data_IF_536122421075
#
_entry.id   IF_536122421075
#
_cell.length_a   1.000
_cell.length_b   1.000
_cell.length_c   1.000
_cell.angle_alpha   90.00
_cell.angle_beta   90.00
_cell.angle_gamma   90.00
#
_symmetry.space_group_name_H-M   'P 1'
#
loop_
_entity.id
_entity.type
_entity.pdbx_description
1 polymer ?
#
# COMPACT_ATOMS: atom_id res chain seq x y z
N UNK A 1 47.61 -50.15 35.45
CA UNK A 1 46.05 -51.26 36.78
C UNK A 1 46.06 -49.93 37.76
N UNK A 2 44.47 -49.78 37.64
CA UNK A 2 43.45 -49.42 38.50
C UNK A 2 44.00 -47.74 39.41
N UNK A 3 43.13 -47.21 39.60
CA UNK A 3 41.43 -46.40 39.25
C UNK A 3 41.58 -45.39 40.42
N UNK A 4 40.58 -44.54 39.91
CA UNK A 4 40.02 -43.50 41.05
C UNK A 4 40.05 -42.16 40.77
N UNK A 5 39.85 -40.98 40.13
CA UNK A 5 38.22 -40.52 40.12
C UNK A 5 37.80 -39.78 41.65
N UNK A 6 37.68 -38.65 41.42
CA UNK A 6 37.23 -37.96 42.30
C UNK A 6 36.67 -35.93 41.47
N UNK A 7 35.42 -36.24 40.76
CA UNK A 7 34.60 -34.83 40.73
C UNK A 7 35.19 -33.70 41.00
N UNK A 8 34.63 -33.07 39.70
CA UNK A 8 33.60 -31.74 39.50
C UNK A 8 33.69 -30.54 40.37
N UNK A 9 34.22 -29.30 39.71
CA UNK A 9 33.16 -27.77 40.03
C UNK A 9 33.47 -27.12 38.27
N UNK A 10 33.08 -27.07 37.53
CA UNK A 10 32.06 -25.80 36.76
C UNK A 10 32.12 -24.52 36.81
N UNK A 11 32.97 -23.83 35.59
CA UNK A 11 33.03 -22.36 35.36
C UNK A 11 32.42 -22.44 34.08
N UNK A 12 31.31 -22.54 33.37
CA UNK A 12 30.93 -21.99 32.39
C UNK A 12 30.70 -20.45 32.27
N UNK A 13 31.59 -19.40 31.77
CA UNK A 13 31.25 -18.08 31.90
C UNK A 13 30.04 -18.05 30.76
N UNK A 14 28.55 -17.60 31.42
CA UNK A 14 27.58 -17.38 30.52
C UNK A 14 27.87 -16.01 30.47
N UNK A 15 28.41 -15.86 29.12
CA UNK A 15 28.04 -13.91 28.61
C UNK A 15 26.66 -13.86 28.58
N UNK A 16 25.74 -13.62 29.72
CA UNK A 16 24.58 -12.65 29.06
C UNK A 16 24.82 -11.16 28.10
N UNK A 17 24.44 -11.36 26.68
CA UNK A 17 24.15 -10.31 26.44
C UNK A 17 22.46 -10.01 26.18
N UNK A 18 22.70 -8.94 27.62
CA UNK A 18 21.58 -7.82 27.54
C UNK A 18 21.39 -6.84 26.46
N UNK A 19 20.39 -7.29 25.63
CA UNK A 19 19.74 -7.06 24.63
C UNK A 19 18.92 -5.74 25.52
N UNK A 20 19.76 -4.69 25.78
CA UNK A 20 18.68 -3.84 26.35
C UNK A 20 17.64 -2.95 24.99
N UNK A 21 16.82 -3.72 25.29
CA UNK A 21 15.56 -2.57 24.03
C UNK A 21 15.20 -1.79 25.12
N UNK A 22 15.62 -0.91 24.88
CA UNK A 22 15.08 0.54 25.74
C UNK A 22 13.39 0.49 25.01
N UNK A 23 12.37 0.59 25.65
CA UNK A 23 11.52 0.82 25.57
C UNK A 23 11.38 2.40 25.76
N UNK A 24 10.55 2.77 24.54
CA UNK A 24 10.37 4.32 24.03
C UNK A 24 8.95 4.65 24.38
N UNK A 25 9.26 5.85 25.46
CA UNK A 25 8.65 6.36 26.24
C UNK A 25 7.44 7.07 25.31
N UNK A 26 5.89 7.30 25.56
CA UNK A 26 5.33 7.82 24.76
C UNK A 26 3.93 8.29 25.58
N UNK A 27 3.08 9.39 25.17
CA UNK A 27 1.65 9.61 26.19
C UNK A 27 1.58 10.99 26.59
N UNK A 28 1.36 10.95 27.88
CA UNK A 28 1.28 12.05 29.11
C UNK A 28 2.46 12.11 29.54
N UNK A 29 3.15 10.53 29.87
CA UNK A 29 4.62 10.92 30.64
C UNK A 29 5.99 11.51 29.80
N UNK A 30 5.08 11.44 28.56
CA UNK A 30 6.49 12.35 27.49
C UNK A 30 5.87 13.28 26.66
N UNK A 31 5.13 14.06 27.67
CA UNK A 31 4.56 15.62 26.84
C UNK A 31 3.36 15.55 25.85
N UNK A 32 2.83 14.29 25.45
CA UNK A 32 2.14 13.92 24.31
C UNK A 32 2.90 12.93 23.20
N UNK A 33 3.93 13.05 23.35
CA UNK A 33 5.07 12.09 22.30
C UNK A 33 4.22 11.00 21.77
N UNK A 34 3.66 10.93 20.59
CA UNK A 34 3.47 9.46 19.97
C UNK A 34 4.59 8.15 20.16
N UNK A 35 4.46 6.90 19.87
CA UNK A 35 5.16 6.06 19.73
C UNK A 35 5.40 5.83 17.89
N UNK A 36 6.67 5.55 17.98
CA UNK A 36 6.94 5.87 16.63
C UNK A 36 6.66 4.18 16.16
N UNK A 37 6.77 3.99 14.87
CA UNK A 37 6.44 3.20 13.82
C UNK A 37 5.35 2.66 13.74
N UNK A 38 4.10 3.65 14.63
CA UNK A 38 2.88 3.46 14.90
C UNK A 38 2.40 2.33 16.23
N UNK A 39 3.24 2.11 16.82
CA UNK A 39 3.22 1.53 18.31
C UNK A 39 2.07 2.12 19.21
N UNK A 40 1.39 1.13 19.88
CA UNK A 40 0.40 1.42 20.90
C UNK A 40 1.11 2.00 22.02
N UNK A 41 0.85 3.63 22.60
CA UNK A 41 1.07 3.52 23.73
C UNK A 41 0.31 3.42 25.09
N UNK A 42 0.97 2.71 25.75
CA UNK A 42 0.48 2.12 27.03
C UNK A 42 -0.11 2.76 27.97
N UNK A 43 -1.23 3.04 28.83
CA UNK A 43 -1.37 3.49 30.22
C UNK A 43 0.01 3.92 30.94
N UNK A 44 0.68 3.10 30.61
CA UNK A 44 1.92 3.83 31.70
C UNK A 44 2.87 4.62 30.39
N UNK A 45 2.71 4.86 29.56
CA UNK A 45 3.46 5.38 29.01
C UNK A 45 4.96 4.86 28.00
N UNK A 46 4.05 3.60 27.27
CA UNK A 46 5.44 2.73 26.99
C UNK A 46 5.24 2.47 25.40
N UNK A 47 5.90 2.24 24.65
CA UNK A 47 5.57 1.82 23.34
C UNK A 47 5.70 0.65 22.81
N UNK A 48 4.06 -0.06 22.57
CA UNK A 48 4.65 -1.60 22.04
C UNK A 48 3.10 -2.09 21.63
N UNK A 49 3.19 -3.45 21.21
CA UNK A 49 2.16 -3.78 19.95
C UNK A 49 1.10 -4.80 20.93
N UNK A 50 1.77 -5.17 21.83
CA UNK A 50 0.47 -6.03 22.61
C UNK A 50 -0.27 -6.21 23.53
N UNK A 51 -1.47 -6.41 23.96
CA UNK A 51 -2.69 -6.11 24.58
C UNK A 51 -2.03 -5.46 26.03
N UNK A 52 -0.86 -5.68 26.03
CA UNK A 52 -0.71 -4.70 27.92
C UNK A 52 -0.38 -3.04 27.43
N UNK A 53 -0.39 -2.59 26.27
CA UNK A 53 0.14 -1.78 25.12
C UNK A 53 -1.63 -1.18 24.64
N UNK A 54 -2.10 -1.92 23.80
CA UNK A 54 -2.70 -1.39 23.23
C UNK A 54 -4.30 -1.66 23.34
N UNK A 55 -4.61 -2.63 24.49
CA UNK A 55 -6.34 -3.19 24.56
C UNK A 55 -6.88 -2.11 24.93
N UNK A 56 -8.07 -1.34 24.92
CA UNK A 56 -9.06 -0.81 25.65
C UNK A 56 -8.82 -0.71 26.86
N UNK A 57 -9.13 0.33 27.27
CA UNK A 57 -8.66 0.76 29.28
C UNK A 57 -6.96 0.59 29.28
N UNK A 58 -5.91 0.20 28.13
CA UNK A 58 -4.61 0.11 28.55
C UNK A 58 -3.89 0.65 27.83
N UNK A 59 -4.47 1.45 26.78
CA UNK A 59 -3.51 2.48 25.78
C UNK A 59 -4.30 4.42 25.91
N UNK A 60 -2.86 4.85 25.73
CA UNK A 60 -3.19 6.13 25.31
C UNK A 60 -3.55 6.82 23.92
N UNK A 61 -2.89 6.24 22.94
CA UNK A 61 -2.77 6.67 21.55
C UNK A 61 -2.41 5.57 21.06
N UNK A 62 -2.27 6.00 19.80
CA UNK A 62 -2.34 4.73 18.69
C UNK A 62 -2.93 3.53 18.95
N UNK A 63 -3.94 3.23 19.75
CA UNK A 63 -5.03 2.16 20.41
C UNK A 63 -5.69 1.07 19.32
N UNK A 64 -6.16 0.16 19.41
CA UNK A 64 -6.37 -1.01 18.57
C UNK A 64 -8.08 -0.47 19.12
N UNK A 65 -8.74 0.33 17.77
CA UNK A 65 -10.50 0.46 17.87
C UNK A 65 -10.58 1.57 19.06
N UNK A 66 -10.09 2.61 18.97
CA UNK A 66 -10.67 3.78 19.44
C UNK A 66 -12.45 4.45 19.22
N UNK A 67 -12.95 5.13 19.66
CA UNK A 67 -13.86 5.29 19.47
C UNK A 67 -14.58 5.47 17.97
N UNK A 68 -15.68 4.92 17.90
CA UNK A 68 -15.93 4.78 15.99
C UNK A 68 -17.02 5.50 15.91
N UNK A 69 -17.27 6.11 15.48
CA UNK A 69 -18.55 6.96 14.31
C UNK A 69 -19.64 5.94 14.01
N UNK A 70 -20.51 6.14 14.70
CA UNK A 70 -21.51 4.76 13.96
C UNK A 70 -22.12 4.83 12.55
N UNK A 71 -21.41 4.01 11.95
CA UNK A 71 -21.71 3.70 10.78
C UNK A 71 -20.54 3.63 9.83
N UNK A 72 -20.09 2.63 9.90
CA UNK A 72 -18.68 2.14 9.15
C UNK A 72 -17.84 0.44 9.44
N UNK A 73 -18.13 -0.22 8.62
CA UNK A 73 -17.45 -1.66 9.40
C UNK A 73 -16.36 -0.99 9.24
N UNK A 74 -15.27 -2.10 10.31
CA UNK A 74 -13.67 -1.43 10.50
C UNK A 74 -12.91 -1.74 9.28
N UNK A 75 -11.96 -1.12 8.97
CA UNK A 75 -11.47 -1.94 7.72
C UNK A 75 -10.44 -3.47 8.08
N UNK A 76 -10.31 -3.09 9.75
CA UNK A 76 -9.23 -4.26 10.06
C UNK A 76 -10.37 -5.34 9.89
N UNK A 77 -11.93 -5.19 10.06
CA UNK A 77 -12.75 -6.74 9.98
C UNK A 77 -12.94 -7.28 8.80
N UNK A 78 -12.07 -6.68 7.65
CA UNK A 78 -12.01 -6.73 6.52
C UNK A 78 -10.78 -7.41 5.77
N UNK A 79 -9.54 -7.27 6.61
CA UNK A 79 -8.05 -7.32 6.65
C UNK A 79 -7.72 -7.02 7.57
N UNK A 80 -7.35 -8.38 8.41
CA UNK A 80 -6.48 -8.54 9.52
C UNK A 80 -5.10 -7.93 9.21
N UNK A 81 -4.32 -8.26 10.11
CA UNK A 81 -2.66 -7.96 10.10
C UNK A 81 -2.15 -9.26 9.31
N UNK A 82 -2.48 -10.27 9.86
CA UNK A 82 -2.21 -12.10 9.09
C UNK A 82 -2.54 -12.07 7.73
N UNK A 83 -4.00 -11.41 7.44
CA UNK A 83 -4.46 -11.50 5.95
C UNK A 83 -3.14 -10.59 5.16
N UNK A 84 -3.04 -9.22 5.89
CA UNK A 84 -2.10 -9.00 4.89
C UNK A 84 -0.83 -9.31 5.18
N UNK A 85 -0.13 -9.92 6.51
CA UNK A 85 0.73 -10.67 6.34
C UNK A 85 1.37 -11.61 4.98
N UNK A 86 0.14 -12.21 4.87
CA UNK A 86 -0.07 -13.80 3.89
C UNK A 86 -0.22 -13.10 2.25
N UNK A 87 -0.58 -11.57 2.06
CA UNK A 87 -0.59 -10.77 0.75
C UNK A 87 0.21 -10.80 0.74
N UNK A 88 0.99 -10.33 1.40
CA UNK A 88 2.47 -8.97 0.97
C UNK A 88 3.78 -10.20 1.72
N UNK A 89 3.36 -11.55 1.79
CA UNK A 89 4.40 -12.76 2.33
C UNK A 89 5.84 -12.11 2.32
N UNK A 90 6.89 -12.02 1.35
CA UNK A 90 8.19 -11.57 0.65
C UNK A 90 8.05 -10.62 0.49
N UNK A 91 7.86 -9.62 0.88
CA UNK A 91 7.96 -8.17 0.97
C UNK A 91 8.92 -7.74 2.15
N UNK A 92 9.49 -8.64 3.29
CA UNK A 92 10.36 -8.31 3.83
C UNK A 92 11.65 -9.14 3.92
N UNK A 93 11.74 -9.68 3.28
CA UNK A 93 12.98 -10.78 2.08
C UNK A 93 14.17 -10.12 2.14
N UNK A 94 15.41 -10.48 2.11
CA UNK A 94 16.12 -9.40 2.08
C UNK A 94 17.06 -9.43 0.97
N UNK A 95 16.18 -9.81 0.04
CA UNK A 95 16.25 -9.42 -1.40
C UNK A 95 15.47 -8.06 -2.09
N UNK A 96 14.79 -8.31 -0.82
CA UNK A 96 13.81 -6.82 -1.26
C UNK A 96 13.82 -5.15 -0.93
N UNK A 97 14.09 -4.33 -1.06
CA UNK A 97 14.26 -2.99 -1.07
C UNK A 97 13.34 -2.48 0.14
N UNK A 98 12.34 -2.85 0.14
CA UNK A 98 11.21 -2.52 0.68
C UNK A 98 11.32 -2.86 1.72
N UNK A 99 12.27 -4.22 2.76
CA UNK A 99 12.34 -4.82 3.84
C UNK A 99 12.29 -3.84 4.38
N UNK A 100 10.98 -4.22 5.79
CA UNK A 100 11.12 -3.49 7.26
C UNK A 100 10.52 -2.19 6.46
N UNK A 101 9.51 -1.87 5.89
CA UNK A 101 9.29 -0.09 5.39
C UNK A 101 7.63 -0.54 5.23
N UNK A 102 6.64 -1.78 4.71
CA UNK A 102 5.57 -1.47 4.58
C UNK A 102 5.16 -2.43 5.86
N UNK A 103 4.54 -1.84 6.54
CA UNK A 103 3.74 -2.48 7.75
C UNK A 103 2.12 -2.09 7.57
N UNK A 104 1.44 -2.97 8.59
CA UNK A 104 0.42 -3.16 8.67
C UNK A 104 -0.27 -1.77 9.26
N UNK A 105 -0.16 -1.24 10.27
CA UNK A 105 -0.32 -0.52 10.88
C UNK A 105 -0.05 0.73 10.18
N UNK A 106 1.16 1.18 9.47
CA UNK A 106 1.35 2.36 8.14
C UNK A 106 0.35 2.27 7.34
N UNK A 107 -0.34 1.12 6.80
CA UNK A 107 -1.74 0.75 6.01
C UNK A 107 -2.60 1.32 6.40
N UNK A 108 -3.27 0.90 7.80
CA UNK A 108 -4.14 1.26 8.80
C UNK A 108 -4.34 2.87 9.22
N UNK A 109 -3.14 3.23 9.18
CA UNK A 109 -2.84 4.63 9.59
C UNK A 109 -3.33 5.52 8.47
N UNK A 110 -2.93 5.24 7.30
CA UNK A 110 -3.39 5.62 6.00
C UNK A 110 -4.59 5.90 5.74
N UNK A 111 -5.24 4.90 5.72
CA UNK A 111 -6.00 4.30 5.17
C UNK A 111 -7.47 5.50 6.31
N UNK A 112 -6.96 5.46 7.46
CA UNK A 112 -8.47 6.31 7.99
C UNK A 112 -8.70 8.01 7.46
N UNK A 113 -7.29 8.08 6.44
CA UNK A 113 -7.63 9.43 5.75
C UNK A 113 -8.34 9.03 4.95
N UNK A 114 -8.55 8.08 4.26
CA UNK A 114 -9.87 7.90 3.00
C UNK A 114 -10.69 7.00 3.38
N UNK A 115 -11.66 7.56 4.25
CA UNK A 115 -12.84 6.66 5.14
C UNK A 115 -14.00 5.98 4.24
N UNK A 116 -13.98 6.36 2.87
CA UNK A 116 -14.51 5.27 1.71
C UNK A 116 -13.84 4.41 1.28
N UNK A 117 -12.73 4.28 1.57
CA UNK A 117 -11.76 2.67 1.21
C UNK A 117 -12.12 1.56 1.88
N UNK A 118 -12.27 0.50 1.57
CA UNK A 118 -12.47 -0.64 1.93
C UNK A 118 -13.90 -0.48 2.95
N UNK A 119 -15.01 0.26 3.07
CA UNK A 119 -15.93 0.74 3.93
C UNK A 119 -16.82 0.73 3.00
N UNK A 120 -16.87 1.07 1.98
CA UNK A 120 -17.97 1.19 1.18
C UNK A 120 -18.74 0.22 0.49
N UNK A 121 -19.91 0.15 0.02
CA UNK A 121 -20.79 -0.68 -0.55
C UNK A 121 -20.97 -2.34 0.40
N UNK A 122 -21.37 -3.45 0.04
CA UNK A 122 -21.35 -4.54 0.94
C UNK A 122 -20.13 -4.68 0.85
N UNK A 123 -20.22 -6.18 1.98
CA UNK A 123 -19.03 -6.57 2.00
C UNK A 123 -17.96 -7.26 0.89
N UNK A 124 -18.86 -7.69 -0.01
CA UNK A 124 -17.99 -8.56 -1.59
C UNK A 124 -17.63 -7.86 -2.22
N UNK A 125 -17.88 -6.05 -2.00
CA UNK A 125 -17.17 -4.94 -2.49
C UNK A 125 -16.28 -4.58 -1.80
N UNK A 126 -16.44 -4.65 -1.05
CA UNK A 126 -15.00 -4.30 0.36
C UNK A 126 -14.00 -5.33 -0.23
N UNK A 127 -14.35 -6.47 0.01
CA UNK A 127 -12.79 -7.29 0.07
C UNK A 127 -12.64 -7.49 -1.34
N UNK A 128 -13.60 -7.26 -2.44
CA UNK A 128 -12.67 -6.87 -3.91
C UNK A 128 -11.94 -5.97 -3.69
N UNK A 129 -12.27 -4.83 -2.99
CA UNK A 129 -11.98 -3.21 -3.25
C UNK A 129 -9.92 -3.51 -2.50
N UNK A 130 -10.42 -4.20 -1.11
CA UNK A 130 -9.00 -4.54 -0.50
C UNK A 130 -7.91 -5.60 -1.87
N UNK A 131 -8.69 -6.35 -2.24
CA UNK A 131 -8.11 -7.15 -3.10
C UNK A 131 -7.29 -6.55 -4.42
N UNK A 132 -7.94 -5.57 -5.07
CA UNK A 132 -7.79 -5.11 -6.11
C UNK A 132 -6.52 -3.88 -6.07
N UNK A 133 -7.26 -2.98 -5.36
CA UNK A 133 -5.98 -2.62 -3.97
C UNK A 133 -4.29 -2.77 -4.13
N UNK A 134 -4.43 -3.92 -3.13
CA UNK A 134 -3.37 -4.64 -2.75
C UNK A 134 -2.77 -5.41 -4.38
N UNK A 135 -3.81 -5.63 -5.31
CA UNK A 135 -3.39 -6.60 -6.00
C UNK A 135 -2.40 -5.33 -7.56
N UNK A 136 -2.45 -4.35 -7.71
CA UNK A 136 -2.44 -3.04 -8.90
C UNK A 136 -1.34 -2.92 -7.69
N UNK A 137 -0.94 -2.47 -6.82
CA UNK A 137 0.18 -2.20 -5.76
C UNK A 137 1.14 -3.00 -5.92
N UNK A 138 0.52 -4.14 -5.81
CA UNK A 138 1.67 -5.49 -5.66
C UNK A 138 2.54 -6.05 -7.18
N UNK A 139 1.69 -5.58 -8.14
CA UNK A 139 2.41 -5.57 -9.32
C UNK A 139 3.47 -4.34 -9.64
N UNK A 140 2.72 -3.14 -9.38
CA UNK A 140 3.93 -1.72 -9.65
C UNK A 140 5.41 -1.92 -8.57
N UNK A 141 5.18 -2.64 -7.36
CA UNK A 141 6.53 -3.03 -6.61
C UNK A 141 6.89 -4.33 -6.21
N UNK A 142 6.65 -5.48 -7.81
CA UNK A 142 6.76 -6.82 -7.78
C UNK A 142 8.10 -6.96 -7.85
N UNK A 143 8.98 -7.68 -6.67
CA UNK A 143 9.83 -8.65 -6.72
C UNK A 143 9.84 -9.95 -7.40
N UNK A 144 8.72 -10.15 -8.06
CA UNK A 144 8.33 -11.75 -8.20
C UNK A 144 9.14 -12.10 -9.65
N UNK A 145 9.24 -13.43 -10.00
CA UNK A 145 9.79 -13.91 -10.98
C UNK A 145 9.00 -15.55 -11.14
N UNK A 146 8.80 -16.26 -11.95
CA UNK A 146 8.60 -17.50 -12.46
C UNK A 146 8.10 -17.96 -11.62
N UNK A 147 9.68 -18.74 -11.10
CA UNK A 147 10.00 -20.11 -9.96
C UNK A 147 10.24 -19.41 -8.46
N UNK A 148 9.93 -17.91 -8.63
CA UNK A 148 9.98 -17.41 -7.19
C UNK A 148 9.10 -18.57 -5.65
N UNK A 149 9.74 -18.51 -4.72
CA UNK A 149 9.23 -19.33 -3.28
C UNK A 149 8.06 -18.51 -3.32
N UNK A 150 6.79 -19.69 -3.11
CA UNK A 150 5.29 -19.30 -3.05
C UNK A 150 4.84 -18.84 -4.62
N UNK A 151 5.07 -18.85 -5.73
CA UNK A 151 5.26 -18.32 -6.58
C UNK A 151 5.17 -16.64 -7.46
N UNK A 152 5.34 -15.65 -7.91
CA UNK A 152 5.47 -14.89 -8.39
C UNK A 152 4.86 -13.33 -7.72
N UNK A 153 3.40 -14.09 -7.39
CA UNK A 153 2.22 -13.31 -7.07
C UNK A 153 2.49 -13.44 -5.15
N UNK A 154 3.39 -13.04 -4.56
CA UNK A 154 3.29 -13.47 -3.03
C UNK A 154 4.56 -12.43 -2.74
N UNK A 155 5.23 -12.16 -4.17
CA UNK A 155 6.55 -11.18 -3.98
C UNK A 155 6.05 -9.90 -3.96
N UNK A 156 4.63 -9.04 -3.81
CA UNK A 156 4.76 -7.63 -3.53
C UNK A 156 5.00 -7.08 -2.83
N UNK A 157 5.26 -5.85 -3.11
CA UNK A 157 5.78 -4.69 -2.17
C UNK A 157 6.91 -5.14 -1.82
N UNK A 158 7.90 -5.40 -2.47
CA UNK A 158 9.04 -5.59 -2.70
C UNK A 158 10.30 -4.52 -3.06
N UNK A 159 9.59 -3.38 -4.08
CA UNK A 159 10.49 -2.10 -4.16
C UNK A 159 9.67 -1.25 -3.77
N UNK A 160 10.41 0.24 -3.63
CA UNK A 160 10.33 1.34 -2.91
C UNK A 160 10.07 2.11 -3.99
N UNK A 161 11.14 2.53 -4.52
CA UNK A 161 11.11 3.22 -6.10
C UNK A 161 11.96 2.58 -7.07
N UNK A 162 11.88 3.08 -8.08
CA UNK A 162 11.75 3.10 -9.89
C UNK A 162 13.21 2.50 -10.20
N UNK A 163 12.90 1.17 -10.59
CA UNK A 163 14.51 0.96 -11.07
C UNK A 163 14.72 1.32 -12.03
N UNK A 164 16.17 0.94 -12.77
CA UNK A 164 16.43 1.07 -14.10
C UNK A 164 17.21 2.68 -14.26
N UNK A 165 17.55 3.70 -13.44
CA UNK A 165 17.88 4.52 -13.96
C UNK A 165 17.05 5.71 -14.24
N UNK A 166 15.76 6.12 -13.47
CA UNK A 166 15.12 6.98 -13.84
C UNK A 166 15.34 8.10 -14.33
N UNK A 167 14.30 9.11 -15.31
CA UNK A 167 14.57 9.93 -15.41
C UNK A 167 13.92 11.10 -14.51
N UNK A 168 13.49 12.20 -14.81
CA UNK A 168 13.13 13.40 -13.59
C UNK A 168 11.84 13.29 -13.47
N UNK A 169 11.34 12.98 -14.70
CA UNK A 169 9.57 12.97 -14.68
C UNK A 169 8.93 14.12 -14.53
N UNK A 170 10.01 15.27 -14.64
CA UNK A 170 9.18 16.71 -14.41
C UNK A 170 8.37 17.11 -16.03
N UNK A 171 7.41 17.51 -15.82
CA UNK A 171 6.78 18.12 -16.98
C UNK A 171 6.13 19.59 -16.29
N UNK A 172 6.75 20.41 -17.23
CA UNK A 172 6.37 22.10 -17.34
C UNK A 172 5.40 22.74 -16.47
N UNK A 173 4.76 22.91 -16.00
CA UNK A 173 3.76 23.50 -15.18
C UNK A 173 3.45 25.13 -14.46
N UNK A 174 2.61 25.75 -14.50
CA UNK A 174 2.65 26.76 -13.51
C UNK A 174 1.86 26.23 -12.17
N UNK A 175 1.29 25.35 -11.99
CA UNK A 175 0.40 24.90 -11.29
C UNK A 175 1.13 23.97 -10.41
N UNK A 176 1.60 22.97 -11.12
CA UNK A 176 2.61 22.30 -10.65
C UNK A 176 4.37 22.22 -10.59
N UNK A 177 5.18 23.52 -10.30
CA UNK A 177 6.70 23.56 -10.49
C UNK A 177 7.12 22.31 -10.10
N UNK A 178 8.01 22.07 -11.25
CA UNK A 178 8.91 21.47 -10.64
C UNK A 178 10.19 21.79 -9.90
N UNK A 179 10.31 21.53 -8.64
CA UNK A 179 11.15 21.99 -7.63
C UNK A 179 12.81 21.67 -7.97
N UNK A 180 13.76 22.64 -7.63
CA UNK A 180 15.30 22.83 -8.06
C UNK A 180 15.86 21.32 -7.45
N UNK A 181 16.45 20.53 -8.23
CA UNK A 181 17.31 19.16 -8.08
C UNK A 181 15.85 18.17 -7.40
N UNK A 182 14.86 18.26 -7.93
CA UNK A 182 14.05 17.19 -7.10
C UNK A 182 13.26 16.33 -8.35
N UNK A 183 13.35 14.97 -8.24
CA UNK A 183 12.87 14.22 -9.50
C UNK A 183 11.39 13.33 -8.72
N UNK A 184 10.87 13.13 -9.70
CA UNK A 184 9.57 12.87 -9.83
C UNK A 184 9.44 11.36 -9.88
N UNK A 185 10.02 10.38 -10.03
CA UNK A 185 10.37 8.83 -10.46
C UNK A 185 8.96 8.42 -9.45
N UNK A 186 8.93 7.14 -9.98
CA UNK A 186 7.90 6.32 -9.14
C UNK A 186 8.31 5.63 -7.55
N UNK A 187 7.49 6.30 -6.87
CA UNK A 187 7.97 6.10 -5.51
C UNK A 187 6.92 5.37 -4.73
N UNK A 188 6.52 4.33 -3.71
CA UNK A 188 5.81 4.23 -2.89
C UNK A 188 4.67 2.90 -3.35
N UNK A 189 3.77 2.43 -2.99
CA UNK A 189 2.87 1.14 -3.74
C UNK A 189 2.39 1.59 -4.90
N UNK A 190 1.79 2.88 -5.36
CA UNK A 190 1.10 3.04 -6.40
C UNK A 190 2.16 3.43 -7.39
N UNK A 191 3.63 3.48 -6.98
CA UNK A 191 4.79 4.17 -7.83
C UNK A 191 4.33 5.62 -8.69
N UNK A 192 4.00 6.16 -7.45
CA UNK A 192 3.40 7.76 -7.76
C UNK A 192 4.44 8.45 -8.79
N UNK A 193 3.80 8.93 -10.02
CA UNK A 193 4.98 9.34 -11.19
C UNK A 193 4.76 10.87 -11.35
N UNK A 194 5.36 11.63 -11.96
CA UNK A 194 5.76 12.77 -12.36
C UNK A 194 4.93 14.15 -11.22
N UNK A 195 5.69 14.96 -11.36
CA UNK A 195 5.24 16.42 -10.42
C UNK A 195 3.88 16.98 -10.60
N UNK A 196 3.07 16.47 -11.67
CA UNK A 196 1.58 16.62 -11.79
C UNK A 196 0.73 15.39 -10.72
N UNK A 197 1.85 15.01 -10.54
CA UNK A 197 0.32 14.15 -9.28
C UNK A 197 1.25 14.30 -7.79
N UNK A 198 2.43 14.74 -7.56
CA UNK A 198 3.38 14.55 -6.72
C UNK A 198 2.50 16.13 -5.84
N UNK A 199 2.63 17.49 -6.72
CA UNK A 199 1.80 18.21 -6.19
C UNK A 199 0.17 18.33 -5.68
N UNK A 200 -0.63 17.38 -6.72
CA UNK A 200 -1.97 17.75 -6.53
C UNK A 200 -2.45 16.24 -5.05
N UNK A 201 -1.53 15.08 -4.83
CA UNK A 201 -1.12 14.32 -3.75
C UNK A 201 -1.13 14.84 -2.59
N UNK A 202 -0.01 15.61 -3.10
CA UNK A 202 0.85 16.35 -1.55
C UNK A 202 -0.07 17.60 -1.29
N UNK A 203 -0.82 18.00 -1.94
CA UNK A 203 -2.29 19.19 -1.25
C UNK A 203 -3.11 18.44 -0.50
N UNK A 204 -3.54 17.29 -1.11
CA UNK A 204 -4.58 16.60 -0.70
C UNK A 204 -4.24 15.94 0.74
N UNK A 205 -2.91 15.64 0.68
CA UNK A 205 -3.01 14.71 2.03
C UNK A 205 -2.17 15.52 3.12
N UNK A 206 -1.92 17.17 2.99
CA UNK A 206 -1.28 17.78 3.77
C UNK A 206 0.01 18.23 4.10
N UNK A 207 0.88 17.38 3.06
CA UNK A 207 2.46 17.14 2.97
C UNK A 207 2.55 17.76 1.76
N UNK A 208 4.02 18.47 1.58
CA UNK A 208 5.02 19.49 0.72
C UNK A 208 5.36 18.45 0.16
N UNK A 209 4.81 17.53 -0.83
CA UNK A 209 5.56 16.25 -1.87
C UNK A 209 6.27 17.15 -3.14
N UNK A 210 5.68 18.06 -3.36
CA UNK A 210 6.41 19.29 -4.38
C UNK A 210 7.93 19.28 -4.21
N UNK A 211 8.09 19.89 -3.20
CA UNK A 211 10.01 20.28 -2.86
C UNK A 211 10.05 19.06 -2.16
N UNK A 212 9.51 17.99 -1.23
CA UNK A 212 10.03 16.70 -0.74
C UNK A 212 9.28 15.64 -1.49
N UNK A 213 9.74 14.92 -2.88
CA UNK A 213 8.98 13.79 -3.24
C UNK A 213 9.33 12.41 -2.17
N UNK A 214 10.61 12.76 -1.63
CA UNK A 214 11.51 11.46 -1.31
C UNK A 214 10.68 11.05 0.12
N UNK A 215 9.81 11.74 0.39
CA UNK A 215 9.02 11.47 1.86
C UNK A 215 8.02 9.83 1.56
N UNK A 216 7.59 9.84 0.32
CA UNK A 216 7.18 8.58 -0.29
C UNK A 216 7.54 7.68 0.01
N UNK A 217 9.32 7.53 -0.13
CA UNK A 217 9.92 6.31 0.01
C UNK A 217 10.63 6.54 0.90
N UNK A 218 10.29 7.49 1.72
CA UNK A 218 11.06 7.18 3.62
C UNK A 218 10.39 7.51 4.53
N UNK A 219 8.71 7.74 4.36
CA UNK A 219 7.94 7.81 5.52
C UNK A 219 6.92 6.58 5.14
N UNK A 220 6.23 5.43 5.48
CA UNK A 220 5.59 4.67 5.00
C UNK A 220 4.27 4.90 5.17
N UNK A 221 3.52 5.98 6.25
CA UNK A 221 2.17 6.34 6.33
C UNK A 221 1.78 6.90 5.09
N UNK A 222 2.52 7.70 4.49
CA UNK A 222 2.80 9.32 3.79
C UNK A 222 2.62 8.23 1.68
N UNK A 223 3.51 7.47 2.09
CA UNK A 223 3.79 6.38 0.74
C UNK A 223 2.46 5.33 0.41
N UNK A 224 1.89 4.89 1.92
CA UNK A 224 1.04 4.54 1.60
C UNK A 224 -0.75 5.26 1.21
N UNK A 225 -0.42 7.04 2.02
CA UNK A 225 -1.48 7.79 1.53
C UNK A 225 -0.92 8.05 0.43
N UNK A 226 -0.22 8.54 -0.58
CA UNK A 226 -0.34 8.43 -1.92
C UNK A 226 -0.86 7.53 -2.72
N UNK A 227 -0.57 6.19 -2.94
CA UNK A 227 -1.54 5.09 -3.27
C UNK A 227 -3.13 5.10 -2.38
N UNK A 228 -2.86 5.48 -1.88
CA UNK A 228 -4.82 5.90 -1.38
C UNK A 228 -5.28 7.04 -2.29
N UNK A 229 -4.56 7.91 -1.99
CA UNK A 229 -4.81 9.02 -3.07
C UNK A 229 -5.13 9.44 -3.97
N UNK A 230 -4.40 8.32 -4.50
CA UNK A 230 -4.42 7.88 -6.37
C UNK A 230 -5.62 7.29 -6.50
N UNK A 231 -5.51 6.29 -5.51
CA UNK A 231 -6.78 4.83 -6.22
C UNK A 231 -8.25 6.02 -5.50
N UNK A 232 -8.29 6.38 -4.69
CA UNK A 232 -9.83 7.25 -4.20
C UNK A 232 -9.76 8.35 -5.29
N UNK A 233 -9.02 9.32 -6.14
CA UNK A 233 -8.95 10.71 -6.31
C UNK A 233 -9.40 9.96 -8.12
N UNK A 234 -10.69 10.73 -8.95
CA UNK A 234 -11.18 10.58 -9.78
C UNK A 234 -9.93 11.65 -11.05
N UNK A 235 -9.33 11.74 -11.77
CA UNK A 235 -8.57 12.24 -12.82
C UNK A 235 -9.28 12.55 -14.10
N UNK A 236 -10.20 13.37 -14.82
CA UNK A 236 -10.72 13.38 -15.66
C UNK A 236 -10.25 13.34 -17.24
N UNK A 237 -10.43 12.54 -17.84
CA UNK A 237 -11.81 11.84 -18.48
C UNK A 237 -11.67 10.43 -17.49
N UNK A 238 -10.65 10.47 -16.47
CA UNK A 238 -10.56 9.06 -15.87
C UNK A 238 -11.53 8.85 -14.07
N UNK A 239 -12.28 8.01 -13.96
CA UNK A 239 -12.70 7.67 -13.10
C UNK A 239 -11.81 7.52 -11.64
N UNK A 240 -12.28 7.72 -10.56
CA UNK A 240 -11.34 6.77 -9.40
C UNK A 240 -11.19 5.47 -9.39
N UNK A 241 -10.27 4.79 -8.95
CA UNK A 241 -10.04 3.54 -9.39
C UNK A 241 -11.40 2.44 -8.03
N UNK A 242 -11.67 3.86 -7.42
CA UNK A 242 -12.66 3.45 -6.11
C UNK A 242 -14.49 2.99 -6.71
N UNK A 243 -14.18 4.33 -6.89
CA UNK A 243 -15.91 3.99 -7.87
C UNK A 243 -16.21 2.58 -8.42
N UNK A 244 -14.64 2.43 -9.54
CA UNK A 244 -15.43 1.36 -10.28
C UNK A 244 -15.33 0.11 -9.55
N UNK A 245 -14.53 0.17 -8.88
CA UNK A 245 -14.51 -1.42 -8.10
C UNK A 245 -15.52 -1.86 -6.73
N UNK A 246 -16.24 -0.67 -6.48
CA UNK A 246 -17.34 -0.56 -5.71
C UNK A 246 -18.72 -0.66 -6.10
N UNK A 247 -18.28 -0.25 -7.92
CA UNK A 247 -20.03 -0.29 -8.67
C UNK A 247 -20.36 0.96 -8.88
N UNK A 248 -19.96 2.05 -8.56
CA UNK A 248 -20.99 3.59 -8.43
C UNK A 248 -20.37 3.82 -9.70
N UNK A 249 -19.12 4.12 -10.03
CA UNK A 249 -18.75 4.10 -11.95
C UNK A 249 -19.85 3.83 -12.61
N UNK A 250 -20.37 4.99 -13.72
CA UNK A 250 -21.02 4.17 -14.87
C UNK A 250 -20.60 4.55 -15.81
N UNK A 251 -20.42 3.49 -17.06
CA UNK A 251 -19.75 3.92 -17.39
C UNK A 251 -20.49 4.73 -18.85
N UNK A 252 -20.01 6.10 -19.84
CA UNK A 252 -20.18 7.01 -20.63
C UNK A 252 -20.66 5.70 -22.11
N UNK A 253 -20.92 6.90 -23.19
CA UNK A 253 -21.11 6.21 -24.30
C UNK A 253 -19.66 6.22 -25.02
N UNK A 254 -18.97 7.13 -24.54
CA UNK A 254 -17.66 7.01 -24.99
C UNK A 254 -16.85 6.16 -24.22
N UNK A 255 -16.96 5.58 -23.06
CA UNK A 255 -16.72 4.11 -22.83
C UNK A 255 -17.16 2.82 -23.03
N UNK A 256 -18.50 2.61 -23.34
CA UNK A 256 -18.75 1.54 -23.40
C UNK A 256 -18.40 1.81 -24.84
N UNK A 257 -18.20 2.36 -26.14
CA UNK A 257 -17.64 2.14 -27.37
C UNK A 257 -16.10 2.01 -27.61
N UNK A 258 -15.45 2.17 -26.52
CA UNK A 258 -13.91 1.70 -25.70
C UNK A 258 -13.97 0.70 -25.17
N UNK A 259 -14.78 0.24 -25.31
CA UNK A 259 -15.00 -1.60 -24.23
C UNK A 259 -14.66 -1.30 -22.47
N UNK A 260 -14.73 -0.19 -22.11
CA UNK A 260 -14.43 0.35 -20.71
C UNK A 260 -15.54 -0.29 -20.08
N UNK A 261 -15.39 -1.01 -19.60
CA UNK A 261 -16.98 -1.76 -18.60
C UNK A 261 -15.99 -1.93 -17.32
N UNK A 262 -17.28 -1.87 -16.12
CA UNK A 262 -16.88 -2.01 -14.67
C UNK A 262 -15.93 -3.68 -14.44
N UNK A 263 -14.80 -3.35 -13.54
CA UNK A 263 -14.23 -4.24 -13.69
C UNK A 263 -12.72 -4.00 -13.22
N UNK A 264 -11.80 -4.98 -12.90
CA UNK A 264 -10.70 -4.77 -12.51
C UNK A 264 -9.56 -4.26 -13.96
N UNK A 265 -10.03 -4.67 -15.06
CA UNK A 265 -9.08 -4.36 -16.09
C UNK A 265 -9.84 -2.79 -16.37
N UNK A 266 -10.89 -2.12 -16.09
CA UNK A 266 -10.39 -0.77 -16.19
C UNK A 266 -9.80 0.02 -15.23
N UNK A 267 -9.68 -0.55 -14.03
CA UNK A 267 -8.42 -0.32 -13.37
C UNK A 267 -7.28 -0.11 -13.78
N UNK A 268 -6.84 -1.27 -14.36
CA UNK A 268 -5.50 -1.28 -14.98
C UNK A 268 -5.53 -0.31 -16.24
N UNK A 269 -6.26 -0.16 -16.69
CA UNK A 269 -6.69 0.89 -17.93
C UNK A 269 -6.23 2.70 -17.20
N UNK A 270 -6.55 2.56 -15.49
CA UNK A 270 -6.62 4.16 -15.46
C UNK A 270 -5.18 4.01 -15.10
N UNK A 271 -5.01 2.62 -13.91
CA UNK A 271 -3.30 3.38 -13.68
C UNK A 271 -1.98 3.36 -15.11
N UNK A 272 -2.89 2.33 -16.02
CA UNK A 272 -1.29 2.24 -16.90
C UNK A 272 -1.77 2.31 -18.16
N UNK A 273 -3.19 2.37 -18.78
CA UNK A 273 -3.51 1.90 -19.80
C UNK A 273 -3.45 2.85 -20.79
N UNK A 274 -2.21 3.34 -21.29
CA UNK A 274 -1.42 3.98 -22.24
C UNK A 274 -0.41 3.08 -22.77
N UNK A 275 0.17 2.80 -21.95
CA UNK A 275 1.17 1.56 -21.88
C UNK A 275 0.79 0.21 -22.04
N UNK A 276 -0.45 -0.84 -21.28
CA UNK A 276 -0.62 -1.78 -21.18
C UNK A 276 -1.85 -2.10 -21.80
N UNK A 277 -3.03 -1.36 -21.98
CA UNK A 277 -4.29 -1.78 -23.24
C UNK A 277 -4.25 -1.28 -24.15
N UNK A 278 -5.38 -2.37 -24.53
CA UNK A 278 -6.07 -2.04 -26.07
C UNK A 278 -4.94 -2.76 -27.36
N UNK A 279 -4.01 -3.59 -26.65
CA UNK A 279 -3.46 -4.38 -27.33
C UNK A 279 -3.22 -5.42 -27.34
N UNK A 280 -4.67 -6.08 -27.10
CA UNK A 280 -4.65 -7.87 -26.76
C UNK A 280 -3.52 -8.20 -25.13
N UNK A 281 -3.23 -9.63 -25.68
CA UNK A 281 -2.34 -9.91 -24.15
C UNK A 281 -1.37 -9.51 -24.17
N UNK A 282 -0.95 -9.05 -23.26
CA UNK A 282 -0.16 -8.32 -22.47
C UNK A 282 0.01 -8.90 -20.95
N UNK A 283 1.51 -9.01 -20.52
CA UNK A 283 2.27 -9.69 -19.69
C UNK A 283 2.21 -9.06 -18.31
N UNK A 284 2.51 -7.59 -18.09
CA UNK A 284 2.43 -6.67 -17.05
C UNK A 284 0.19 -6.69 -16.03
N UNK A 285 -0.13 -6.71 -17.87
CA UNK A 285 -1.78 -6.86 -17.37
C UNK A 285 -2.09 -8.58 -16.63
N UNK A 286 -1.79 -9.72 -17.05
CA UNK A 286 -1.31 -11.03 -16.47
C UNK A 286 -1.05 -10.90 -15.25
N UNK A 287 0.20 -10.34 -15.08
CA UNK A 287 0.50 -10.28 -13.29
C UNK A 287 -0.30 -9.44 -12.51
N UNK A 288 -0.41 -8.40 -13.05
CA UNK A 288 -1.91 -7.58 -11.87
C UNK A 288 -3.05 -8.71 -11.80
N UNK A 289 -3.50 -9.16 -12.74
CA UNK A 289 -4.84 -9.92 -12.75
C UNK A 289 -4.28 -11.21 -11.63
N UNK A 290 -2.62 -11.93 -11.87
CA UNK A 290 -2.70 -13.14 -11.45
C UNK A 290 -2.51 -12.44 -10.07
N UNK A 291 -1.78 -11.48 -9.19
CA UNK A 291 -1.71 -10.99 -7.86
C UNK A 291 -3.44 -10.83 -6.90
N UNK A 292 -4.72 -10.16 -8.30
CA UNK A 292 -6.11 -9.62 -7.82
C UNK A 292 -6.73 -10.85 -7.86
N UNK A 293 -6.27 -12.33 -8.38
CA UNK A 293 -6.83 -13.51 -8.13
C UNK A 293 -6.09 -14.30 -6.77
N UNK A 294 -5.13 -14.27 -6.55
CA UNK A 294 -4.54 -14.93 -4.87
C UNK A 294 -4.82 -13.77 -4.01
N UNK A 295 -5.20 -12.43 -4.05
CA UNK A 295 -5.92 -12.11 -3.15
C UNK A 295 -7.09 -11.89 -2.79
N UNK A 296 -7.80 -12.18 -4.17
CA UNK A 296 -9.38 -12.24 -4.08
C UNK A 296 -9.57 -13.90 -3.12
N UNK A 297 -8.83 -15.01 -3.70
CA UNK A 297 -8.93 -16.73 -2.72
C UNK A 297 -8.45 -15.82 -1.18
N UNK A 298 -7.39 -15.33 -1.06
CA UNK A 298 -7.22 -15.48 0.48
C UNK A 298 -8.63 -14.34 1.21
N UNK A 299 -8.95 -13.61 0.64
CA UNK A 299 -9.82 -12.99 1.35
C UNK A 299 -11.72 -13.87 1.31
N UNK A 300 -11.87 -14.97 0.23
CA UNK A 300 -12.87 -15.56 -0.11
C UNK A 300 -14.09 -15.29 -0.57
N UNK A 301 -13.68 -14.36 -1.68
CA UNK A 301 -14.21 -13.90 -2.74
C UNK A 301 -13.78 -13.72 -3.86
N UNK A 302 -15.02 -13.91 -5.01
CA UNK A 302 -14.65 -14.02 -6.42
C UNK A 302 -14.16 -12.90 -7.11
N UNK A 303 -13.36 -12.48 -8.01
CA UNK A 303 -12.93 -11.51 -8.87
C UNK A 303 -13.74 -10.65 -9.38
N UNK A 304 -15.15 -10.95 -9.77
CA UNK A 304 -15.71 -10.60 -10.77
C UNK A 304 -15.29 -10.86 -12.30
N UNK A 305 -16.18 -10.45 -13.26
CA UNK A 305 -15.88 -9.73 -14.58
C UNK A 305 -15.09 -9.01 -15.11
N UNK A 306 -14.57 -8.80 -16.07
CA UNK A 306 -13.84 -7.88 -16.97
C UNK A 306 -12.56 -7.49 -16.55
N UNK A 307 -11.48 -8.39 -16.43
CA UNK A 307 -10.40 -8.88 -15.28
C UNK A 307 -9.16 -8.08 -16.09
N UNK A 308 -9.51 -8.25 -17.66
CA UNK A 308 -8.52 -7.78 -18.85
C UNK A 308 -8.49 -6.18 -19.22
N UNK A 309 -7.54 -5.61 -19.69
CA UNK A 309 -7.81 -4.55 -20.29
C UNK A 309 -7.22 -4.44 -21.58
N UNK A 310 -7.27 -5.81 -22.40
CA UNK A 310 -6.60 -5.82 -23.62
C UNK A 310 -7.53 -5.52 -24.90
N UNK A 311 -8.58 -5.04 -24.85
CA UNK A 311 -9.73 -4.77 -26.14
C UNK A 311 -10.29 -3.33 -25.57
N UNK A 312 -9.83 -2.82 -24.56
CA UNK A 312 -10.09 -1.54 -23.96
C UNK A 312 -9.26 -0.51 -24.38
N UNK A 313 -10.02 0.47 -25.10
CA UNK A 313 -9.22 1.37 -25.19
C UNK A 313 -8.69 2.36 -24.44
N UNK A 314 -7.45 3.02 -24.31
CA UNK A 314 -7.05 3.62 -23.08
C UNK A 314 -7.38 4.89 -22.91
N UNK A 315 -7.55 5.44 -22.02
CA UNK A 315 -8.00 6.91 -21.32
C UNK A 315 -7.21 7.66 -21.94
N UNK A 316 -7.53 8.70 -22.33
CA UNK A 316 -6.33 10.13 -23.30
C UNK A 316 -6.19 9.44 -25.10
N UNK A 317 -6.69 8.61 -25.50
CA UNK A 317 -6.32 8.19 -27.09
C UNK A 317 -7.75 8.24 -27.56
N UNK A 318 -8.48 8.60 -27.12
CA UNK A 318 -9.60 9.67 -27.89
C UNK A 318 -9.19 11.10 -28.53
N UNK A 319 -9.54 11.10 -29.47
CA UNK A 319 -9.48 12.50 -31.09
C UNK A 319 -9.87 14.02 -30.35
N UNK A 320 -9.63 14.12 -29.04
CA UNK A 320 -9.71 15.56 -28.39
C UNK A 320 -9.60 16.07 -26.93
N UNK A 321 -7.92 15.57 -27.42
CA UNK A 321 -6.83 16.25 -27.13
C UNK A 321 -6.48 17.44 -28.30
N UNK A 322 -7.05 17.95 -28.32
CA UNK A 322 -6.94 19.79 -29.31
C UNK A 322 -7.26 20.53 -28.35
N UNK A 323 -6.58 21.40 -28.20
CA UNK A 323 -6.76 22.65 -27.42
C UNK A 323 -7.62 22.65 -25.78
N UNK A 324 -6.89 22.70 -24.89
CA UNK A 324 -6.94 23.94 -23.55
C UNK A 324 -5.41 23.78 -23.60
#
# INVERSE_FOLDING_TARGET
MRLREFTALSSLLFSLLLLSASAEQCGSQAGGALCPSGLCCSKFGWCGDTNDYCAPGNCQSQCRGGPTPPGGGDLGSIISSSMFDQMLKHRNDNACQGKGFYSYNAFINAARSFPGFGTSGDTTARKREIAAFFAQTSHETTGGWATAPDGPYAWGYCWLREQGSPGDYCTPSGQWPCAPGRKYFGRGPIQISHNYNYGPCGRAIGVDLLNNPDLVATDAVISFKSALWFWMTPQSPKPSCHDVIIGRWQPSSADRAANRVPGFGVITNIINGGLECGRGTDSRVQDRIGFYRRYCSILGVSPGDNLDCGNQRSFGNGLLVDTM
#
